data_IF_335041824320
#
_entry.id   IF_335041824320
#
_cell.length_a   1.000
_cell.length_b   1.000
_cell.length_c   1.000
_cell.angle_alpha   90.00
_cell.angle_beta   90.00
_cell.angle_gamma   90.00
#
_symmetry.space_group_name_H-M   'P 1'
#
loop_
_entity.id
_entity.type
_entity.pdbx_description
1 polymer ?
#
# COMPACT_ATOMS: atom_id res chain seq x y z
N UNK A 1 -65.21 65.16 67.67
CA UNK A 1 -65.85 64.10 68.05
C UNK A 1 -66.70 63.28 66.89
N UNK A 2 -66.48 62.26 66.80
CA UNK A 2 -66.80 61.01 66.18
C UNK A 2 -66.51 61.11 64.63
N UNK A 3 -65.91 60.13 63.55
CA UNK A 3 -65.90 58.93 63.52
C UNK A 3 -65.91 58.29 62.05
N UNK A 4 -65.18 57.04 62.13
CA UNK A 4 -65.26 56.48 60.97
C UNK A 4 -65.11 56.93 59.18
N UNK A 5 -64.63 56.32 58.02
CA UNK A 5 -64.06 55.19 57.94
C UNK A 5 -63.81 54.78 56.39
N UNK A 6 -62.70 53.88 56.61
CA UNK A 6 -62.97 52.70 55.15
C UNK A 6 -62.10 52.96 53.88
N UNK A 7 -61.57 51.81 53.13
CA UNK A 7 -61.41 51.11 51.75
C UNK A 7 -60.72 52.42 50.79
N UNK A 8 -60.28 52.03 49.56
CA UNK A 8 -59.60 51.01 49.00
C UNK A 8 -58.80 50.70 48.13
N UNK A 9 -58.28 50.06 47.52
CA UNK A 9 -57.63 49.41 45.99
C UNK A 9 -56.43 49.79 45.72
N UNK A 10 -55.21 48.79 45.57
CA UNK A 10 -54.25 48.44 44.32
C UNK A 10 -54.61 49.41 43.12
N UNK A 11 -53.18 49.40 43.10
CA UNK A 11 -52.63 48.69 42.03
C UNK A 11 -51.41 49.05 41.28
N UNK A 12 -50.38 47.76 41.20
CA UNK A 12 -48.90 48.09 40.74
C UNK A 12 -48.28 48.75 39.43
N UNK A 13 -46.77 48.95 39.53
CA UNK A 13 -45.80 48.86 38.59
C UNK A 13 -46.10 50.33 38.07
N UNK A 14 -44.43 50.32 38.27
CA UNK A 14 -43.49 50.89 37.16
C UNK A 14 -42.19 50.05 37.46
N UNK A 15 -41.17 49.35 37.22
CA UNK A 15 -39.80 49.19 37.38
C UNK A 15 -39.12 49.71 36.30
N UNK A 16 -37.62 50.19 36.64
CA UNK A 16 -36.93 50.62 35.86
C UNK A 16 -35.72 50.62 36.46
N UNK A 17 -34.49 49.46 36.38
CA UNK A 17 -33.26 48.71 36.44
C UNK A 17 -31.91 49.51 35.87
N UNK A 18 -31.06 49.92 36.45
CA UNK A 18 -30.11 50.53 36.68
C UNK A 18 -29.60 49.34 35.38
N UNK A 19 -28.56 49.70 34.43
CA UNK A 19 -27.10 49.51 33.84
C UNK A 19 -26.01 49.12 34.51
N UNK A 20 -25.40 48.13 34.40
CA UNK A 20 -24.13 47.86 35.27
C UNK A 20 -23.26 47.11 34.23
N UNK A 21 -22.11 47.77 33.33
CA UNK A 21 -21.24 47.55 32.83
C UNK A 21 -20.37 46.53 32.73
N UNK A 22 -19.80 45.29 32.40
CA UNK A 22 -19.34 44.29 32.32
C UNK A 22 -18.47 44.83 31.82
N UNK A 23 -16.69 44.57 31.93
CA UNK A 23 -15.92 44.62 30.79
C UNK A 23 -15.41 42.86 30.53
N UNK A 24 -15.54 42.67 29.42
CA UNK A 24 -15.25 40.97 28.99
C UNK A 24 -13.64 41.21 28.88
N UNK A 25 -12.60 40.75 28.94
CA UNK A 25 -11.39 40.42 28.67
C UNK A 25 -11.25 39.36 27.98
N UNK A 26 -11.16 39.17 26.64
CA UNK A 26 -11.34 37.87 25.43
C UNK A 26 -10.13 37.14 25.50
N UNK A 27 -9.26 36.58 26.41
CA UNK A 27 -8.36 35.95 26.02
C UNK A 27 -8.18 34.78 24.37
N UNK A 28 -7.70 35.31 23.46
CA UNK A 28 -7.45 34.09 22.81
C UNK A 28 -6.71 33.26 22.78
N UNK A 29 -7.32 32.30 23.07
CA UNK A 29 -6.55 30.93 22.81
C UNK A 29 -6.20 30.67 21.34
N UNK A 30 -4.81 30.64 20.98
CA UNK A 30 -4.49 30.25 19.66
C UNK A 30 -4.05 28.65 19.82
N UNK A 31 -5.00 27.96 19.45
CA UNK A 31 -4.62 26.33 19.04
C UNK A 31 -3.33 26.49 18.16
N UNK A 32 -1.97 26.09 18.83
CA UNK A 32 -1.43 25.12 18.12
C UNK A 32 -1.95 24.19 17.75
N UNK A 33 -1.86 23.93 16.01
CA UNK A 33 -2.24 22.78 15.27
C UNK A 33 -0.82 22.16 15.23
N UNK A 34 -0.57 20.98 16.11
CA UNK A 34 0.54 20.27 15.20
C UNK A 34 0.49 19.64 14.09
N UNK A 35 1.10 20.31 13.55
CA UNK A 35 1.58 19.64 11.83
C UNK A 35 2.10 17.72 12.11
N UNK A 36 0.91 16.97 12.03
CA UNK A 36 1.49 16.00 12.14
C UNK A 36 2.53 16.04 10.91
N UNK A 37 3.59 15.31 10.75
CA UNK A 37 4.35 14.90 9.41
C UNK A 37 3.79 13.86 9.17
N UNK A 38 3.68 13.57 7.91
CA UNK A 38 3.04 12.43 7.58
C UNK A 38 3.54 11.61 6.85
N UNK A 39 3.82 10.66 7.20
CA UNK A 39 4.50 9.02 7.42
C UNK A 39 5.23 8.45 5.77
N UNK A 40 6.42 8.85 6.10
CA UNK A 40 7.58 8.83 5.22
C UNK A 40 8.38 7.63 5.11
N UNK A 41 8.80 6.94 4.33
CA UNK A 41 10.56 5.90 4.82
C UNK A 41 11.45 6.57 5.00
N UNK A 42 12.01 5.87 6.03
CA UNK A 42 12.99 6.80 6.95
C UNK A 42 14.33 5.91 7.01
N UNK A 43 15.41 6.14 7.35
CA UNK A 43 16.70 5.22 7.30
C UNK A 43 17.21 4.33 6.21
N UNK A 44 17.26 5.13 4.74
CA UNK A 44 16.92 4.96 3.95
C UNK A 44 19.04 4.60 3.69
N UNK A 45 19.32 3.63 3.07
CA UNK A 45 20.95 3.53 3.04
C UNK A 45 20.77 2.64 1.82
N UNK A 46 21.86 3.00 1.27
CA UNK A 46 22.08 2.96 -0.49
C UNK A 46 23.14 1.96 -0.69
N UNK A 47 22.68 -0.02 -0.59
CA UNK A 47 23.83 -1.11 -0.82
C UNK A 47 24.03 -0.71 -2.14
N UNK A 48 23.37 -0.40 -2.79
CA UNK A 48 24.16 -0.75 -4.54
C UNK A 48 23.42 0.41 -5.62
N UNK A 49 24.33 0.53 -6.69
CA UNK A 49 23.59 1.15 -7.60
C UNK A 49 23.72 3.01 -7.00
N UNK A 50 23.43 3.82 -8.39
CA UNK A 50 23.49 5.14 -7.59
C UNK A 50 22.18 5.72 -7.36
N UNK A 51 21.89 6.16 -5.91
CA UNK A 51 20.88 6.83 -6.28
C UNK A 51 20.91 8.10 -4.59
N UNK A 52 20.03 9.23 -5.31
CA UNK A 52 19.95 9.90 -4.25
C UNK A 52 18.34 10.35 -3.81
N UNK A 53 18.44 10.22 -1.84
CA UNK A 53 17.45 10.58 -1.54
C UNK A 53 16.78 11.63 -1.04
N UNK A 54 16.17 12.24 -1.51
CA UNK A 54 15.56 13.94 -1.27
C UNK A 54 14.61 13.90 -0.19
N UNK A 55 14.08 14.51 0.72
CA UNK A 55 12.93 15.34 1.09
C UNK A 55 12.21 16.54 0.71
N UNK A 56 12.55 16.87 -0.24
CA UNK A 56 11.85 18.05 -0.80
C UNK A 56 10.14 18.75 0.16
N UNK A 57 9.47 18.02 1.40
CA UNK A 57 8.71 18.09 2.56
C UNK A 57 8.76 17.55 2.92
N UNK A 58 7.92 17.53 3.93
CA UNK A 58 7.63 17.06 4.75
C UNK A 58 6.75 15.63 4.25
N UNK A 59 6.16 15.68 3.44
CA UNK A 59 5.04 15.05 2.74
C UNK A 59 5.41 14.58 1.24
N UNK A 60 6.35 14.97 1.00
CA UNK A 60 7.12 14.50 -0.56
C UNK A 60 8.77 13.61 0.14
N UNK A 61 8.73 12.54 -0.50
CA UNK A 61 10.47 12.09 -0.99
C UNK A 61 10.34 11.74 -2.50
N UNK A 62 11.82 12.23 -2.76
CA UNK A 62 12.14 11.89 -4.13
C UNK A 62 13.32 11.14 -3.89
N UNK A 63 13.04 9.88 -4.73
CA UNK A 63 14.24 9.11 -4.56
C UNK A 63 15.21 9.18 -6.52
N UNK A 64 15.91 9.91 -6.24
CA UNK A 64 16.38 10.04 -7.97
C UNK A 64 17.68 8.59 -7.98
N UNK A 65 17.15 7.91 -8.87
CA UNK A 65 18.53 6.26 -9.21
C UNK A 65 19.06 7.02 -10.93
N UNK A 66 20.25 6.62 -10.77
CA UNK A 66 20.73 7.00 -11.96
C UNK A 66 21.51 5.83 -12.42
N UNK A 67 21.87 4.80 -11.86
CA UNK A 67 21.82 3.13 -12.56
C UNK A 67 20.83 2.51 -13.28
N UNK A 68 20.79 1.72 -13.91
CA UNK A 68 19.91 0.45 -14.31
C UNK A 68 19.03 -0.03 -13.10
N UNK A 69 20.34 -1.02 -12.77
CA UNK A 69 19.72 -1.11 -11.56
C UNK A 69 20.19 -0.84 -10.06
N UNK A 70 19.60 -0.78 -8.33
CA UNK A 70 19.97 -0.03 -7.69
C UNK A 70 19.16 -1.18 -6.26
N UNK A 71 19.99 -0.69 -5.30
CA UNK A 71 19.41 -1.85 -3.63
C UNK A 71 19.29 -0.44 -2.47
N UNK A 72 18.24 -0.29 -1.89
CA UNK A 72 18.20 0.52 -1.17
C UNK A 72 17.62 -0.05 -0.14
N UNK A 73 18.23 -0.45 1.25
CA UNK A 73 18.06 -0.78 2.82
C UNK A 73 17.40 0.09 3.23
N UNK A 74 15.96 0.14 3.71
CA UNK A 74 15.67 0.95 4.46
C UNK A 74 14.84 0.29 6.10
N UNK A 75 14.75 1.48 7.24
CA UNK A 75 14.19 1.07 8.59
C UNK A 75 12.58 0.69 8.58
N UNK A 76 12.41 1.62 7.72
CA UNK A 76 10.88 1.64 7.71
C UNK A 76 10.53 1.93 5.95
N UNK A 77 9.59 1.52 5.60
CA UNK A 77 8.57 1.94 3.67
C UNK A 77 7.49 2.04 4.14
N UNK A 78 6.99 3.34 4.94
CA UNK A 78 5.16 3.30 4.90
C UNK A 78 5.23 4.80 4.23
N UNK A 79 4.54 5.24 3.67
CA UNK A 79 3.46 6.32 3.37
C UNK A 79 2.52 6.48 3.44
N UNK A 80 2.37 7.71 4.13
CA UNK A 80 1.23 7.85 4.79
C UNK A 80 0.16 8.76 4.30
N UNK A 81 -1.01 8.79 4.76
CA UNK A 81 -2.29 9.51 3.54
C UNK A 81 -1.85 10.91 3.41
N UNK A 82 -1.97 11.09 1.99
CA UNK A 82 -1.46 12.27 1.51
C UNK A 82 -0.45 12.61 1.69
N UNK A 83 0.90 11.81 2.06
CA UNK A 83 2.55 11.81 1.18
C UNK A 83 2.57 11.20 -0.09
N UNK A 84 3.38 11.53 -0.55
CA UNK A 84 3.57 10.96 -1.89
C UNK A 84 5.59 10.76 -1.96
N UNK A 85 6.06 9.10 -2.31
CA UNK A 85 6.91 8.79 -2.44
C UNK A 85 7.16 8.62 -4.30
N UNK A 86 8.21 9.59 -4.92
CA UNK A 86 8.50 9.20 -6.33
C UNK A 86 10.20 8.69 -6.41
N UNK A 87 9.58 7.80 -7.61
CA UNK A 87 11.37 7.38 -7.90
C UNK A 87 11.34 7.49 -9.43
N UNK A 88 12.17 8.30 -9.23
CA UNK A 88 12.60 8.55 -10.45
C UNK A 88 14.08 7.85 -11.20
N UNK A 89 13.63 7.41 -12.70
CA UNK A 89 14.47 6.13 -12.44
C UNK A 89 14.95 6.55 -13.81
N UNK A 90 16.26 5.87 -14.51
CA UNK A 90 17.01 6.40 -15.93
C UNK A 90 15.74 5.59 -16.60
N UNK A 91 15.42 4.50 -17.14
CA UNK A 91 13.99 4.28 -17.72
C UNK A 91 13.12 3.20 -17.25
N UNK A 92 12.42 3.22 -18.26
CA UNK A 92 11.03 2.14 -17.82
C UNK A 92 11.58 0.72 -17.30
N UNK A 93 12.47 -0.02 -18.28
CA UNK A 93 13.15 -1.36 -17.91
C UNK A 93 14.23 -0.88 -16.35
N UNK A 94 14.38 0.38 -15.95
CA UNK A 94 15.16 0.31 -15.01
C UNK A 94 14.52 -0.25 -13.57
N UNK A 95 15.74 -0.98 -12.95
CA UNK A 95 15.13 -1.81 -11.41
C UNK A 95 15.37 -1.04 -10.31
N UNK A 96 14.76 -1.07 -9.23
CA UNK A 96 14.50 -0.88 -7.66
C UNK A 96 14.36 -1.69 -6.50
N UNK A 97 15.37 -2.28 -6.10
CA UNK A 97 15.07 -2.72 -4.84
C UNK A 97 14.91 -2.14 -3.51
N UNK A 98 13.55 -1.82 -2.77
CA UNK A 98 13.73 -0.99 -1.65
C UNK A 98 13.15 -2.19 -0.83
N UNK A 99 14.39 -2.80 0.08
CA UNK A 99 13.92 -3.49 1.51
C UNK A 99 13.80 -2.86 2.68
N UNK A 100 13.16 -3.99 3.48
CA UNK A 100 12.87 -2.78 4.85
C UNK A 100 13.75 -4.12 5.66
N UNK A 101 14.51 -3.82 6.47
CA UNK A 101 15.35 -4.01 7.38
C UNK A 101 14.59 -4.22 8.64
N UNK A 102 14.05 -3.13 8.91
CA UNK A 102 13.79 -3.12 10.63
C UNK A 102 12.27 -3.99 10.55
N UNK A 103 12.16 -3.60 11.77
CA UNK A 103 10.51 -4.69 12.65
C UNK A 103 9.34 -4.17 11.93
N UNK A 104 9.26 -3.40 11.08
CA UNK A 104 7.58 -2.62 11.03
C UNK A 104 6.92 -2.92 9.69
N UNK A 105 5.82 -3.32 9.38
CA UNK A 105 4.81 -3.01 8.46
C UNK A 105 5.15 -2.78 7.84
N UNK A 106 5.24 -2.73 6.46
CA UNK A 106 5.23 -1.63 5.30
C UNK A 106 3.07 -1.09 4.60
N UNK A 107 3.07 0.20 5.12
CA UNK A 107 1.63 0.44 5.11
C UNK A 107 1.58 1.72 3.70
N UNK A 108 1.27 1.50 2.72
CA UNK A 108 0.97 2.59 1.86
C UNK A 108 -0.71 2.85 1.81
N UNK A 109 -0.53 4.12 1.98
CA UNK A 109 -1.69 4.61 2.41
C UNK A 109 -2.10 6.13 1.90
N UNK A 110 -0.54 6.48 1.38
CA UNK A 110 -0.72 7.71 0.36
C UNK A 110 -0.08 7.15 -1.49
N UNK A 111 0.60 7.96 -1.98
CA UNK A 111 1.24 7.65 -3.40
C UNK A 111 2.22 6.86 -3.80
N UNK A 112 2.72 6.02 -4.03
CA UNK A 112 3.76 5.70 -4.89
C UNK A 112 3.97 5.70 -6.18
N UNK A 113 5.05 6.82 -6.89
CA UNK A 113 5.37 6.74 -8.19
C UNK A 113 6.30 6.52 -8.56
N UNK A 114 6.42 5.89 -9.92
CA UNK A 114 7.97 5.03 -10.39
C UNK A 114 7.96 5.49 -11.98
N UNK A 115 8.55 6.04 -12.67
CA UNK A 115 8.90 5.96 -14.21
C UNK A 115 8.97 4.29 -14.72
N UNK A 116 10.17 4.21 -13.55
CA UNK A 116 10.16 2.50 -14.03
C UNK A 116 10.05 1.25 -13.04
N UNK A 117 10.80 0.33 -12.72
CA UNK A 117 10.43 -1.23 -11.59
C UNK A 117 10.86 -0.92 -10.78
N UNK A 118 9.70 -1.29 -9.57
CA UNK A 118 10.03 -1.53 -8.06
C UNK A 118 9.28 -2.37 -7.62
N UNK A 119 10.74 -3.22 -6.71
CA UNK A 119 10.68 -4.02 -5.38
C UNK A 119 10.37 -3.33 -4.25
N UNK A 120 9.23 -4.03 -3.20
CA UNK A 120 9.27 -3.58 -2.28
C UNK A 120 9.00 -4.68 -1.54
N UNK A 121 10.45 -4.75 -0.58
CA UNK A 121 10.19 -6.60 -0.04
C UNK A 121 10.37 -6.36 1.64
N UNK A 122 9.03 -6.34 2.23
CA UNK A 122 9.32 -6.64 3.74
C UNK A 122 8.94 -7.47 4.52
N UNK A 123 9.58 -8.47 4.85
CA UNK A 123 9.67 -9.89 5.69
C UNK A 123 8.40 -9.61 6.78
N UNK A 124 7.86 -8.59 7.52
CA UNK A 124 7.01 -8.09 8.28
C UNK A 124 5.36 -7.72 7.73
N UNK A 125 5.94 -7.92 6.40
CA UNK A 125 4.27 -7.30 5.74
C UNK A 125 4.33 -6.38 5.16
N UNK A 126 3.31 -6.20 3.64
CA UNK A 126 2.44 -5.21 3.14
C UNK A 126 1.28 -4.80 3.29
N UNK A 127 1.09 -3.84 3.89
CA UNK A 127 -0.20 -3.85 2.78
C UNK A 127 -0.37 -1.97 2.11
N UNK A 128 -1.26 -2.45 1.32
CA UNK A 128 -1.72 -0.94 0.26
C UNK A 128 -2.89 -0.68 0.56
N UNK A 129 -3.87 0.39 1.79
CA UNK A 129 -5.05 0.31 2.20
C UNK A 129 -5.25 1.59 0.97
N UNK A 130 -6.76 1.84 1.57
CA UNK A 130 -8.19 2.04 0.49
C UNK A 130 -7.18 2.88 -0.13
N UNK A 131 -6.75 4.02 0.53
CA UNK A 131 -6.64 5.28 -0.03
C UNK A 131 -5.20 5.07 -1.11
N UNK A 132 -4.65 3.97 -0.83
CA UNK A 132 -2.98 3.76 -1.07
C UNK A 132 -3.36 3.60 -2.85
N UNK A 133 -2.49 4.44 -3.58
CA UNK A 133 -1.97 4.22 -4.85
C UNK A 133 -0.65 3.87 -5.20
N UNK A 134 -0.24 3.08 -6.24
CA UNK A 134 0.85 2.45 -6.57
C UNK A 134 1.13 2.47 -8.08
N UNK A 135 1.48 3.37 -8.66
CA UNK A 135 2.10 3.42 -10.28
C UNK A 135 3.26 3.60 -10.32
N UNK A 136 3.62 2.62 -11.36
CA UNK A 136 5.25 1.93 -11.96
C UNK A 136 5.25 1.81 -13.06
N UNK A 137 5.87 1.43 -14.14
CA UNK A 137 6.19 0.33 -14.83
C UNK A 137 6.28 -1.24 -14.93
N UNK A 138 7.14 -1.22 -13.32
CA UNK A 138 6.81 -2.83 -12.78
C UNK A 138 6.61 -2.88 -11.53
N UNK A 139 6.02 -3.80 -10.43
CA UNK A 139 5.91 -3.40 -9.42
C UNK A 139 5.66 -4.86 -8.51
N UNK A 140 6.63 -5.17 -7.78
CA UNK A 140 6.57 -6.45 -7.04
C UNK A 140 6.58 -5.92 -5.31
N UNK A 141 5.80 -6.68 -4.87
CA UNK A 141 5.25 -6.32 -3.21
C UNK A 141 5.75 -7.40 -2.62
N UNK A 142 6.56 -7.76 -2.01
CA UNK A 142 6.82 -9.08 -1.29
C UNK A 142 7.27 -9.12 0.12
N UNK A 143 6.76 -10.06 1.03
CA UNK A 143 6.88 -10.51 2.46
C UNK A 143 8.14 -11.46 2.18
N UNK A 144 8.60 -12.59 1.46
CA UNK A 144 10.11 -13.08 0.91
C UNK A 144 11.13 -12.37 0.41
N UNK A 145 12.06 -12.41 1.15
CA UNK A 145 13.15 -11.77 0.71
C UNK A 145 13.86 -12.35 -0.70
N UNK A 146 14.48 -11.61 -0.80
CA UNK A 146 15.30 -11.73 -2.31
C UNK A 146 16.83 -11.36 -1.62
N UNK A 147 17.84 -12.41 -2.70
CA UNK A 147 19.65 -11.63 -1.91
C UNK A 147 20.09 -10.31 -3.14
N UNK A 148 21.61 -9.76 -2.78
CA UNK A 148 21.62 -8.62 -3.32
C UNK A 148 21.98 -9.12 -4.74
N UNK A 149 22.38 -11.03 -4.70
CA UNK A 149 23.44 -11.24 -5.33
C UNK A 149 22.73 -11.61 -7.00
N UNK A 150 21.20 -12.40 -6.33
CA UNK A 150 20.00 -12.40 -7.68
C UNK A 150 19.37 -11.79 -8.14
N UNK A 151 19.02 -10.36 -7.11
CA UNK A 151 18.47 -9.07 -7.76
C UNK A 151 19.34 -8.33 -9.08
N UNK A 152 20.33 -8.29 -8.59
CA UNK A 152 21.67 -7.54 -9.53
C UNK A 152 21.90 -8.60 -10.55
N UNK A 153 21.69 -9.86 -10.17
CA UNK A 153 21.59 -10.82 -11.62
C UNK A 153 20.23 -11.01 -12.51
N UNK A 154 19.21 -10.48 -12.25
CA UNK A 154 18.19 -10.31 -12.89
C UNK A 154 17.48 -11.57 -12.04
N UNK A 155 17.96 -12.32 -11.42
CA UNK A 155 17.29 -13.45 -10.97
C UNK A 155 16.17 -13.34 -10.21
N UNK A 156 14.68 -13.52 -10.40
CA UNK A 156 13.78 -12.82 -9.53
C UNK A 156 13.30 -14.15 -8.70
N UNK A 157 14.30 -15.00 -7.59
CA UNK A 157 14.36 -15.84 -6.77
C UNK A 157 13.59 -14.96 -5.39
N UNK A 158 12.96 -15.72 -4.82
CA UNK A 158 12.07 -15.36 -3.77
C UNK A 158 12.16 -16.66 -2.74
N UNK A 159 12.58 -15.96 -1.17
CA UNK A 159 12.76 -17.33 -0.04
C UNK A 159 12.32 -16.21 0.99
N UNK A 160 11.36 -17.20 1.82
CA UNK A 160 10.69 -17.07 2.88
C UNK A 160 11.54 -17.55 4.47
N UNK A 161 11.43 -17.11 5.22
CA UNK A 161 11.56 -17.70 6.33
C UNK A 161 10.56 -18.89 7.01
N UNK A 162 9.56 -19.83 6.65
CA UNK A 162 9.07 -21.06 7.10
C UNK A 162 7.58 -19.86 7.50
N UNK A 163 7.69 -18.97 7.55
CA UNK A 163 6.09 -18.18 8.27
C UNK A 163 6.16 -16.79 7.65
N UNK A 164 6.30 -16.47 6.56
CA UNK A 164 6.26 -15.13 5.78
C UNK A 164 4.82 -14.68 5.92
N UNK A 165 5.15 -13.48 6.15
CA UNK A 165 3.92 -12.16 6.39
C UNK A 165 3.59 -12.53 4.93
N UNK A 166 1.88 -11.84 5.10
CA UNK A 166 1.03 -11.19 4.37
C UNK A 166 1.45 -9.88 3.85
N UNK A 167 0.79 -10.00 2.44
CA UNK A 167 0.61 -9.15 1.61
C UNK A 167 -0.43 -8.50 1.04
N UNK A 168 -1.50 -7.48 1.24
CA UNK A 168 -2.37 -6.72 1.22
C UNK A 168 -3.06 -5.56 0.04
N UNK A 169 -3.46 -5.80 -0.64
CA UNK A 169 -4.33 -4.59 -1.34
C UNK A 169 -5.69 -4.19 -1.50
N UNK A 170 -5.37 -3.09 -0.54
CA UNK A 170 -7.44 -2.47 -0.41
C UNK A 170 -7.35 -1.50 -1.22
N UNK A 171 -6.32 -0.74 -2.36
CA UNK A 171 -5.98 0.28 -2.66
C UNK A 171 -6.26 -0.23 -4.37
N UNK A 172 -4.99 0.64 -4.98
CA UNK A 172 -5.18 0.84 -6.59
C UNK A 172 -3.14 0.55 -6.63
N UNK A 173 -3.19 -0.43 -7.66
CA UNK A 173 -2.32 -0.61 -8.52
C UNK A 173 -2.15 -0.45 -9.99
N UNK A 174 -1.45 0.38 -10.32
CA UNK A 174 -1.88 0.61 -11.68
C UNK A 174 -0.64 0.93 -12.86
N UNK A 175 0.01 -0.21 -13.64
CA UNK A 175 1.00 -0.59 -14.06
C UNK A 175 0.99 -0.07 -15.87
N UNK A 176 2.08 0.17 -16.18
CA UNK A 176 2.23 0.76 -17.46
C UNK A 176 2.36 -0.58 -18.50
N UNK A 177 1.61 -0.19 -19.32
CA UNK A 177 1.83 -1.35 -21.02
C UNK A 177 2.43 -1.99 -20.66
N UNK A 178 2.05 -3.78 -20.88
CA UNK A 178 3.28 -4.06 -21.52
C UNK A 178 4.53 -4.74 -19.55
N UNK A 179 4.07 -4.09 -19.00
CA UNK A 179 4.89 -4.31 -17.42
C UNK A 179 4.08 -5.79 -16.91
N UNK A 180 4.67 -5.96 -15.54
CA UNK A 180 4.02 -6.43 -14.84
C UNK A 180 3.48 -6.13 -13.21
N UNK A 181 2.37 -6.92 -12.40
CA UNK A 181 2.66 -6.66 -11.14
C UNK A 181 2.58 -7.98 -10.29
N UNK A 182 3.15 -8.13 -9.30
CA UNK A 182 3.20 -9.10 -8.51
C UNK A 182 3.15 -9.06 -7.11
N UNK A 183 2.24 -9.53 -6.25
CA UNK A 183 2.58 -9.55 -4.80
C UNK A 183 2.64 -11.21 -4.66
N UNK A 184 3.78 -11.59 -3.58
CA UNK A 184 4.08 -12.33 -3.13
C UNK A 184 4.49 -12.22 -1.50
N UNK A 185 3.60 -13.81 -1.18
CA UNK A 185 3.99 -14.06 0.57
C UNK A 185 3.49 -14.79 1.07
N UNK A 186 3.15 -15.19 2.51
CA UNK A 186 2.74 -16.35 3.27
C UNK A 186 1.57 -16.24 2.83
N UNK A 187 0.90 -15.40 3.03
CA UNK A 187 -0.53 -14.97 2.38
C UNK A 187 -1.02 -13.71 1.50
N UNK A 188 -1.61 -13.74 0.40
CA UNK A 188 -1.85 -12.53 -0.46
C UNK A 188 -3.73 -12.37 -0.57
N UNK A 189 -3.59 -11.16 -0.16
CA UNK A 189 -5.10 -10.60 -0.20
C UNK A 189 -5.43 -9.45 -1.54
N UNK A 190 -6.13 -9.68 -2.46
CA UNK A 190 -6.55 -8.28 -3.59
C UNK A 190 -8.07 -8.51 -3.19
N UNK A 191 -8.43 -7.25 -1.92
CA UNK A 191 -9.73 -6.42 -2.00
C UNK A 191 -9.56 -5.34 -2.92
N UNK A 192 -8.93 -4.28 -3.26
CA UNK A 192 -8.12 -3.50 -4.17
C UNK A 192 -8.48 -3.33 -6.02
N UNK A 193 -7.93 -2.94 -6.33
CA UNK A 193 -7.48 -3.14 -7.98
C UNK A 193 -6.11 -3.60 -8.37
N UNK A 194 -5.52 -4.23 -9.74
CA UNK A 194 -4.81 -4.27 -9.84
C UNK A 194 -5.14 -4.07 -11.57
N UNK A 195 -4.44 -3.28 -12.33
CA UNK A 195 -4.33 -2.95 -13.19
C UNK A 195 -3.18 -3.26 -14.56
N UNK A 196 -3.03 -3.83 -15.57
CA UNK A 196 -1.88 -4.27 -15.93
C UNK A 196 -1.98 -4.18 -17.69
N UNK A 197 -2.19 -3.20 -18.30
CA UNK A 197 -2.95 -3.75 -19.67
C UNK A 197 -1.63 -4.19 -20.56
N UNK A 198 -1.95 -5.27 -21.45
CA UNK A 198 -1.03 -5.93 -22.00
C UNK A 198 -0.01 -6.41 -21.30
N UNK A 199 -0.07 -6.48 -20.15
CA UNK A 199 0.92 -7.27 -18.93
C UNK A 199 0.70 -8.18 -18.30
N UNK A 200 1.56 -8.74 -17.36
CA UNK A 200 1.21 -9.47 -16.85
C UNK A 200 1.16 -9.49 -14.81
N UNK A 201 0.06 -10.44 -14.02
CA UNK A 201 -0.24 -10.05 -12.66
C UNK A 201 0.11 -11.23 -12.38
N UNK A 202 0.36 -11.44 -11.02
CA UNK A 202 1.35 -12.47 -10.22
C UNK A 202 0.43 -12.60 -8.36
N UNK A 203 -0.46 -13.69 -8.21
CA UNK A 203 -0.40 -13.70 -6.50
C UNK A 203 0.02 -14.66 -6.47
N UNK A 204 0.68 -14.39 -5.53
CA UNK A 204 1.61 -16.21 -5.15
C UNK A 204 1.72 -15.96 -3.26
N UNK A 205 1.04 -16.72 -3.35
CA UNK A 205 1.60 -17.50 -1.25
C UNK A 205 2.67 -18.85 -1.30
N UNK A 206 3.56 -18.76 -0.55
CA UNK A 206 4.30 -19.89 -0.50
C UNK A 206 5.55 -19.27 0.43
N UNK A 207 6.38 -20.29 0.32
CA UNK A 207 8.25 -20.01 1.31
C UNK A 207 9.37 -20.01 0.07
N UNK A 208 9.18 -20.26 -1.40
CA UNK A 208 9.88 -19.99 -2.17
C UNK A 208 8.87 -19.59 -3.80
N UNK A 209 8.96 -18.31 -4.14
CA UNK A 209 8.31 -18.20 -5.18
C UNK A 209 9.76 -17.81 -6.64
N UNK A 210 9.54 -17.78 -7.81
CA UNK A 210 9.96 -17.32 -8.61
C UNK A 210 9.31 -16.42 -10.02
N UNK A 211 9.54 -15.19 -10.65
CA UNK A 211 9.28 -14.68 -11.69
C UNK A 211 9.88 -14.66 -12.86
N UNK A 212 9.46 -15.21 -13.83
CA UNK A 212 9.83 -15.38 -15.42
C UNK A 212 9.28 -14.38 -15.67
N UNK A 213 10.00 -12.96 -15.85
CA UNK A 213 9.70 -12.04 -17.02
C UNK A 213 9.12 -12.39 -18.44
N UNK A 214 10.33 -13.52 -19.06
CA UNK A 214 10.13 -13.44 -20.21
C UNK A 214 9.60 -14.58 -21.04
N UNK A 215 10.03 -15.66 -19.84
CA UNK A 215 8.80 -17.13 -20.02
C UNK A 215 7.53 -16.63 -20.32
N UNK A 216 7.01 -18.44 -20.02
CA UNK A 216 5.80 -19.08 -20.39
C UNK A 216 4.82 -19.01 -19.10
N UNK A 217 5.98 -19.83 -17.90
CA UNK A 217 5.61 -19.53 -16.48
C UNK A 217 5.63 -18.19 -15.65
N UNK A 218 5.35 -16.93 -15.57
CA UNK A 218 5.51 -15.69 -14.99
C UNK A 218 5.86 -15.95 -13.56
N UNK A 219 5.16 -16.76 -12.43
CA UNK A 219 4.86 -16.55 -11.32
C UNK A 219 4.92 -18.30 -11.14
N UNK A 220 5.77 -18.60 -10.40
CA UNK A 220 6.35 -19.89 -9.94
C UNK A 220 5.87 -19.83 -8.03
N UNK A 221 5.52 -21.18 -7.47
CA UNK A 221 5.12 -20.74 -6.03
C UNK A 221 5.40 -22.61 -5.49
N UNK A 222 6.43 -22.29 -4.35
CA UNK A 222 6.38 -23.29 -4.21
C UNK A 222 6.63 -23.36 -2.59
N UNK A 223 7.29 -24.70 -2.02
CA UNK A 223 7.05 -24.42 0.13
C UNK A 223 5.71 -24.14 0.53
N UNK A 224 4.89 -25.01 0.94
CA UNK A 224 4.12 -24.27 2.04
C UNK A 224 4.24 -23.15 3.02
N UNK A 225 3.94 -22.29 3.53
CA UNK A 225 3.83 -21.02 4.44
C UNK A 225 3.31 -21.92 5.16
N UNK A 226 3.46 -22.13 6.67
CA UNK A 226 3.08 -21.97 7.74
C UNK A 226 1.71 -21.63 8.28
N UNK A 227 0.53 -21.94 7.27
CA UNK A 227 -0.91 -21.31 7.68
C UNK A 227 -1.01 -21.61 9.09
N UNK A 228 -2.01 -20.91 9.70
CA UNK A 228 -2.96 -21.39 10.84
C UNK A 228 -4.29 -22.53 10.23
N UNK A 229 -4.57 -22.31 8.61
CA UNK A 229 -5.13 -23.17 8.28
C UNK A 229 -6.88 -22.73 8.37
N UNK A 230 -6.87 -21.50 9.02
CA UNK A 230 -8.18 -20.47 8.72
C UNK A 230 -8.85 -20.25 7.72
N UNK A 231 -7.51 -19.32 6.98
CA UNK A 231 -7.73 -18.55 5.71
C UNK A 231 -7.44 -19.12 4.35
N UNK A 232 -7.87 -18.26 3.48
CA UNK A 232 -7.32 -18.73 1.84
C UNK A 232 -5.86 -18.15 1.75
N UNK A 233 -5.07 -18.81 1.08
CA UNK A 233 -3.92 -17.94 1.11
C UNK A 233 -3.32 -17.08 -0.14
N UNK A 234 -4.03 -17.49 -1.08
CA UNK A 234 -4.04 -16.35 -2.42
C UNK A 234 -5.78 -15.92 -1.81
N UNK A 235 -6.16 -14.50 -2.08
CA UNK A 235 -7.79 -14.21 -2.63
C UNK A 235 -8.13 -13.25 -3.25
N UNK A 236 -8.87 -12.94 -4.10
CA UNK A 236 -9.16 -11.51 -4.50
C UNK A 236 -10.99 -11.66 -4.72
N UNK A 237 -11.10 -10.99 -3.89
CA UNK A 237 -12.49 -9.89 -3.69
C UNK A 237 -12.48 -8.74 -4.63
N UNK A 238 -11.30 -8.27 -4.99
CA UNK A 238 -11.48 -6.81 -5.55
C UNK A 238 -11.58 -7.25 -7.15
N UNK A 239 -10.24 -6.40 -7.86
CA UNK A 239 -10.36 -6.46 -9.03
C UNK A 239 -9.27 -6.18 -10.04
N UNK A 240 -8.71 -7.35 -10.72
CA UNK A 240 -7.57 -8.02 -11.58
C UNK A 240 -8.02 -7.63 -12.80
N UNK A 241 -7.34 -6.37 -13.54
CA UNK A 241 -7.29 -6.87 -15.03
C UNK A 241 -5.75 -7.01 -15.82
N UNK A 242 -5.76 -7.85 -16.78
CA UNK A 242 -4.58 -8.19 -17.46
C UNK A 242 -5.02 -7.97 -19.06
N UNK A 243 -5.71 -6.81 -19.71
CA UNK A 243 -6.17 -7.05 -20.72
C UNK A 243 -5.49 -7.25 -21.85
N UNK A 244 -5.05 -8.77 -22.79
CA UNK A 244 -4.11 -9.24 -23.94
C UNK A 244 -2.77 -9.41 -23.01
N UNK A 245 -2.90 -9.96 -21.78
CA UNK A 245 -1.97 -10.68 -20.74
C UNK A 245 -2.15 -11.47 -20.16
N UNK A 246 -1.68 -12.07 -18.96
CA UNK A 246 -1.62 -12.78 -18.12
C UNK A 246 -1.62 -12.93 -16.77
N UNK A 247 -2.83 -13.42 -16.14
CA UNK A 247 -3.00 -13.42 -14.74
C UNK A 247 -2.28 -14.74 -14.33
N UNK A 248 -1.75 -15.10 -12.87
CA UNK A 248 -1.20 -16.03 -12.36
C UNK A 248 -1.59 -16.18 -10.61
N UNK A 249 -2.34 -16.84 -10.53
CA UNK A 249 -2.89 -16.78 -8.97
C UNK A 249 -2.25 -18.25 -8.27
N UNK A 250 -1.13 -18.38 -7.65
CA UNK A 250 -0.96 -19.72 -7.20
C UNK A 250 -0.40 -19.84 -5.50
N UNK A 251 -1.00 -21.02 -5.60
CA UNK A 251 -0.85 -20.83 -3.59
C UNK A 251 0.16 -22.59 -3.32
N UNK A 252 1.09 -22.43 -2.83
CA UNK A 252 2.04 -23.86 -2.17
C UNK A 252 1.11 -24.29 -0.88
N UNK A 253 0.25 -25.60 -1.18
CA UNK A 253 -0.59 -25.51 0.06
C UNK A 253 -0.09 -26.75 0.57
N UNK A 254 -0.12 -27.35 2.00
CA UNK A 254 0.02 -28.82 1.86
C UNK A 254 -1.40 -29.50 1.40
N UNK A 255 -1.28 -30.92 1.16
CA UNK A 255 -2.58 -31.59 0.32
C UNK A 255 -4.01 -31.73 1.03
N UNK A 256 -3.64 -31.45 2.49
CA UNK A 256 -4.78 -30.92 3.05
C UNK A 256 -5.79 -29.78 3.14
N UNK A 257 -4.68 -29.24 3.44
CA UNK A 257 -5.04 -27.18 3.06
C UNK A 257 -5.45 -26.90 1.37
N UNK A 258 -5.10 -27.51 0.36
CA UNK A 258 -5.10 -27.35 -1.17
C UNK A 258 -6.57 -27.13 -1.37
N UNK A 259 -8.18 -27.47 -0.82
CA UNK A 259 -8.92 -26.81 -1.41
C UNK A 259 -9.78 -25.47 -0.87
N UNK A 260 -8.21 -25.01 0.00
CA UNK A 260 -9.02 -23.76 0.14
C UNK A 260 -7.96 -22.23 -0.41
N UNK A 261 -6.79 -22.79 -0.97
CA UNK A 261 -5.59 -22.18 -1.61
C UNK A 261 -5.90 -20.92 -1.54
N UNK A 262 -6.62 -21.03 -2.53
CA UNK A 262 -7.55 -20.08 -3.80
C UNK A 262 -8.69 -19.66 -3.74
N UNK A 263 -8.96 -18.37 -3.26
CA UNK A 263 -10.44 -18.07 -3.04
C UNK A 263 -11.01 -16.67 -3.94
N UNK A 264 -11.90 -16.97 -4.98
CA UNK A 264 -12.14 -15.82 -5.97
C UNK A 264 -13.32 -15.48 -5.61
N UNK A 265 -13.89 -14.08 -4.81
CA UNK A 265 -14.91 -13.22 -4.99
C UNK A 265 -15.30 -12.55 -5.95
N UNK A 266 -14.00 -11.51 -6.26
CA UNK A 266 -14.03 -10.84 -7.07
C UNK A 266 -14.01 -11.04 -9.10
N UNK A 267 -13.35 -10.14 -9.25
CA UNK A 267 -13.04 -10.16 -11.34
C UNK A 267 -12.07 -10.29 -11.21
N UNK A 268 -11.54 -10.88 -12.16
CA UNK A 268 -10.30 -11.42 -12.98
C UNK A 268 -10.44 -11.17 -14.42
N UNK A 269 -9.93 -10.00 -15.57
CA UNK A 269 -10.25 -9.92 -16.73
C UNK A 269 -8.55 -10.16 -17.44
N UNK A 270 -8.71 -10.91 -18.34
CA UNK A 270 -7.55 -10.92 -19.78
C UNK A 270 -8.05 -10.78 -20.47
N UNK A 271 -8.70 -10.34 -21.33
CA UNK A 271 -9.42 -10.22 -22.46
C UNK A 271 -8.43 -9.94 -23.82
N UNK A 272 -8.44 -10.42 -24.79
CA UNK A 272 -8.11 -11.12 -25.97
C UNK A 272 -7.69 -9.16 -26.26
N UNK A 273 -6.68 -8.71 -26.74
CA UNK A 273 -6.57 -7.62 -27.18
C UNK A 273 -5.78 -7.39 -28.52
N UNK A 274 -6.36 -6.95 -29.82
CA UNK A 274 -5.43 -6.72 -31.13
C UNK A 274 -4.71 -7.90 -31.30
N UNK A 275 -5.11 -9.06 -31.19
CA UNK A 275 -4.94 -10.44 -31.87
C UNK A 275 -4.04 -10.69 -30.36
N UNK A 276 -3.12 -10.35 -28.96
CA UNK A 276 -2.79 -10.89 -28.42
C UNK A 276 -3.70 -11.65 -27.54
N UNK A 277 -3.74 -12.71 -26.82
CA UNK A 277 -4.64 -13.73 -26.16
C UNK A 277 -4.33 -13.50 -24.94
N UNK A 278 -5.69 -13.17 -24.21
CA UNK A 278 -5.18 -12.63 -22.61
C UNK A 278 -5.44 -14.56 -21.93
N UNK A 279 -4.85 -14.66 -20.70
CA UNK A 279 -4.94 -16.07 -19.91
C UNK A 279 -5.09 -15.89 -18.22
N UNK A 280 -5.48 -16.56 -17.83
CA UNK A 280 -5.61 -16.89 -16.27
C UNK A 280 -5.49 -18.04 -15.91
N UNK A 281 -5.00 -18.37 -15.12
CA UNK A 281 -3.98 -19.33 -14.76
C UNK A 281 -4.53 -19.65 -13.16
N UNK A 282 -4.84 -20.95 -12.13
CA UNK A 282 -4.63 -20.93 -10.84
C UNK A 282 -4.56 -21.96 -10.87
N UNK A 283 -3.41 -22.37 -9.83
CA UNK A 283 -2.74 -23.72 -9.43
C UNK A 283 -2.07 -23.18 -7.74
#
# INVERSE_FOLDING_TARGET
>A
MKRKAHLSRRHLNRTGAPLMALLLTSTALVGFTSARAQELPTGGSVASGGVTIANPSSSQLTIKQSTSSAIVNWQSFSIGAGATVTIDQPSSSATMLNRVTGGTKSTISGQLNANGQVFLVNPNGIAISKTGKVSAAGFVGSSLGISDEDFEAGKLEFEGNGASAAVANQGSISIGRGGYAALIGGSVDNAGSITVPLGKVGLGSGEKAALDLSGDGFLQVSVPTRADGSNALVSNSGRISADGGLVELKAAAVRNAARQAVNMSGVIEARTVSGQSGAIVLG
#
